data_IF_336494675459
#
_entry.id   IF_336494675459
#
_cell.length_a   1.000
_cell.length_b   1.000
_cell.length_c   1.000
_cell.angle_alpha   90.00
_cell.angle_beta   90.00
_cell.angle_gamma   90.00
#
_symmetry.space_group_name_H-M   'P 1'
#
loop_
_entity.id
_entity.type
_entity.pdbx_description
1 polymer ?
#
# COMPACT_ATOMS: atom_id res chain seq x y z
N UNK A 1 25.49 -32.67 4.27
CA UNK A 1 24.39 -31.17 3.52
C UNK A 1 23.55 -31.10 4.57
N UNK A 2 23.58 -30.00 5.11
CA UNK A 2 22.85 -29.29 6.34
C UNK A 2 20.86 -28.99 5.59
N UNK A 3 20.47 -29.50 5.86
CA UNK A 3 18.73 -29.31 5.30
C UNK A 3 18.36 -27.96 5.32
N UNK A 4 19.26 -26.62 6.15
CA UNK A 4 18.43 -25.18 6.18
C UNK A 4 18.94 -24.59 4.99
N UNK A 5 20.36 -24.95 4.21
CA UNK A 5 20.44 -24.78 2.99
C UNK A 5 19.27 -25.20 1.54
N UNK A 6 18.73 -26.39 1.62
CA UNK A 6 17.70 -26.34 0.75
C UNK A 6 16.73 -25.84 1.15
N UNK A 7 16.20 -25.78 2.32
CA UNK A 7 14.47 -24.63 2.56
C UNK A 7 15.13 -23.53 2.34
N UNK A 8 16.26 -22.60 2.31
CA UNK A 8 16.33 -21.27 1.51
C UNK A 8 16.29 -21.10 0.17
N UNK A 9 17.09 -22.04 -0.34
CA UNK A 9 16.64 -22.37 -2.03
C UNK A 9 15.57 -22.21 -2.38
N UNK A 10 14.88 -23.30 -1.90
CA UNK A 10 13.39 -23.58 -1.95
C UNK A 10 12.38 -21.75 -1.57
N UNK A 11 12.47 -21.56 -0.59
CA UNK A 11 11.94 -20.23 -0.26
C UNK A 11 11.88 -19.15 -1.27
N UNK A 12 13.38 -19.12 -1.56
CA UNK A 12 14.11 -17.88 -2.07
C UNK A 12 13.44 -18.16 -3.64
N UNK A 13 13.40 -19.38 -4.40
CA UNK A 13 12.87 -19.81 -5.33
C UNK A 13 11.42 -19.44 -5.59
N UNK A 14 10.65 -20.18 -4.75
CA UNK A 14 9.52 -19.48 -4.95
C UNK A 14 8.91 -17.91 -4.96
N UNK A 15 9.85 -17.48 -4.18
CA UNK A 15 9.62 -15.69 -3.75
C UNK A 15 10.10 -15.24 -5.57
N UNK A 16 11.19 -15.54 -5.65
CA UNK A 16 11.25 -15.42 -7.32
C UNK A 16 10.23 -15.14 -8.12
N UNK A 17 9.81 -16.68 -8.42
CA UNK A 17 8.60 -16.64 -9.17
C UNK A 17 7.44 -15.96 -8.95
N UNK A 18 7.03 -15.54 -7.75
CA UNK A 18 5.70 -14.77 -7.26
C UNK A 18 6.22 -13.17 -7.97
N UNK A 19 7.09 -13.23 -7.51
CA UNK A 19 7.79 -11.93 -8.04
C UNK A 19 7.86 -11.57 -9.34
N UNK A 20 8.36 -12.61 -10.17
CA UNK A 20 8.00 -12.21 -11.83
C UNK A 20 6.78 -12.37 -12.27
N UNK A 21 6.03 -13.19 -11.59
CA UNK A 21 4.25 -13.34 -12.14
C UNK A 21 3.74 -11.54 -11.33
N UNK A 22 4.04 -11.05 -10.80
CA UNK A 22 3.79 -9.49 -10.25
C UNK A 22 4.18 -8.74 -10.58
N UNK A 23 5.62 -8.94 -11.22
CA UNK A 23 6.31 -7.50 -11.98
C UNK A 23 5.96 -7.58 -13.45
N UNK A 24 6.09 -8.58 -14.06
CA UNK A 24 5.75 -9.58 -15.65
C UNK A 24 3.97 -9.41 -15.95
N UNK A 25 3.23 -9.29 -15.09
CA UNK A 25 1.67 -9.78 -15.20
C UNK A 25 0.99 -8.67 -16.04
N UNK A 26 0.42 -8.28 -16.87
CA UNK A 26 -0.56 -7.16 -17.82
C UNK A 26 -1.92 -6.79 -16.82
N UNK A 27 -2.02 -7.74 -15.45
CA UNK A 27 -2.95 -7.21 -14.60
C UNK A 27 -2.54 -6.50 -13.79
N UNK A 28 -0.85 -6.35 -13.53
CA UNK A 28 -0.17 -5.82 -12.43
C UNK A 28 -0.39 -3.85 -12.49
N UNK A 29 -0.50 -3.40 -11.53
CA UNK A 29 -1.04 -2.42 -11.58
C UNK A 29 0.61 -1.05 -10.75
N UNK A 30 1.00 -0.48 -11.60
CA UNK A 30 2.11 0.43 -11.12
C UNK A 30 1.85 1.24 -10.28
N UNK A 31 2.19 1.18 -9.03
CA UNK A 31 1.78 2.14 -7.81
C UNK A 31 3.01 2.82 -7.20
N UNK A 32 2.80 3.84 -6.75
CA UNK A 32 3.78 4.87 -6.01
C UNK A 32 3.14 4.62 -4.67
N UNK A 33 4.07 3.66 -3.27
CA UNK A 33 4.08 3.28 -2.13
C UNK A 33 4.35 4.66 -0.99
N UNK A 34 3.48 5.03 -0.05
CA UNK A 34 3.44 6.08 1.07
C UNK A 34 3.36 5.63 2.50
N UNK A 35 4.22 5.78 3.26
CA UNK A 35 4.50 4.71 4.77
C UNK A 35 3.35 6.09 5.73
N UNK A 36 3.38 6.13 6.29
CA UNK A 36 2.29 6.70 7.46
C UNK A 36 3.47 6.73 8.62
N UNK A 37 3.51 8.01 8.88
CA UNK A 37 5.12 8.14 9.88
C UNK A 37 3.75 9.32 10.72
N UNK A 38 4.42 8.89 12.05
CA UNK A 38 3.80 9.97 13.32
C UNK A 38 4.42 11.07 13.68
N UNK A 39 3.71 12.13 13.14
CA UNK A 39 4.89 13.49 13.27
C UNK A 39 5.42 13.68 14.74
N UNK A 40 6.37 13.80 15.02
CA UNK A 40 6.95 14.33 16.52
C UNK A 40 6.20 15.67 17.02
N UNK A 41 6.17 15.83 18.02
CA UNK A 41 5.15 17.37 18.10
C UNK A 41 6.27 17.96 19.05
N UNK A 42 7.22 18.84 18.38
CA UNK A 42 7.81 19.60 18.42
C UNK A 42 7.74 21.07 20.03
N UNK A 43 8.14 20.54 21.13
CA UNK A 43 8.30 21.38 22.41
C UNK A 43 6.81 21.90 22.34
N UNK A 44 5.96 20.87 22.93
CA UNK A 44 4.51 21.37 23.42
C UNK A 44 4.92 21.60 24.97
N UNK A 45 4.12 23.24 25.28
CA UNK A 45 3.57 22.82 27.21
C UNK A 45 3.10 21.75 27.80
N UNK A 46 2.27 20.86 26.83
CA UNK A 46 1.71 20.10 27.35
C UNK A 46 2.63 18.52 27.12
N UNK A 47 3.36 18.23 28.19
CA UNK A 47 4.69 16.75 28.33
C UNK A 47 3.51 15.83 28.02
N UNK A 48 2.81 15.79 27.76
CA UNK A 48 2.01 14.22 27.42
C UNK A 48 1.08 14.31 25.95
N UNK A 49 1.73 13.43 25.58
CA UNK A 49 1.10 13.08 23.82
C UNK A 49 -0.22 13.05 23.67
N UNK A 50 -0.97 12.73 24.72
CA UNK A 50 -2.69 12.26 24.93
C UNK A 50 -3.46 13.75 24.79
N UNK A 51 -2.46 15.10 24.75
CA UNK A 51 -3.42 16.27 25.05
C UNK A 51 -3.60 16.94 23.83
N UNK A 52 -2.49 16.52 22.65
CA UNK A 52 -2.57 17.54 21.74
C UNK A 52 -3.21 16.53 20.52
N UNK A 53 -4.31 17.29 19.49
CA UNK A 53 -4.74 17.32 18.45
C UNK A 53 -4.33 17.92 17.71
N UNK A 54 -4.62 18.09 16.40
CA UNK A 54 -4.39 18.91 15.51
C UNK A 54 -4.57 20.73 15.78
N UNK A 55 -3.77 20.98 15.27
CA UNK A 55 -3.57 22.27 15.68
C UNK A 55 -4.70 23.15 14.72
N UNK A 56 -5.98 23.86 15.96
CA UNK A 56 -6.81 24.70 15.08
C UNK A 56 -8.68 23.56 15.49
N UNK A 57 -8.42 22.89 15.83
CA UNK A 57 -10.27 22.04 15.84
C UNK A 57 -9.45 22.00 17.31
N UNK A 58 -10.38 22.73 18.22
CA UNK A 58 -10.55 22.27 19.84
C UNK A 58 -11.47 21.01 19.93
N UNK A 59 -11.55 20.19 20.91
CA UNK A 59 -11.77 19.08 20.85
C UNK A 59 -13.71 19.38 21.08
N UNK A 60 -14.13 18.97 19.62
CA UNK A 60 -15.60 18.51 20.04
C UNK A 60 -16.09 17.40 20.61
N UNK A 61 -16.53 16.90 21.46
CA UNK A 61 -17.20 16.13 22.26
C UNK A 61 -16.63 14.68 22.49
N UNK A 62 -17.04 14.71 23.71
CA UNK A 62 -16.46 13.74 24.98
C UNK A 62 -15.59 12.21 23.97
N UNK A 63 -15.36 12.05 22.86
CA UNK A 63 -14.98 10.89 21.95
C UNK A 63 -13.49 11.49 21.75
N UNK A 64 -12.76 10.69 22.73
CA UNK A 64 -11.08 10.72 22.53
C UNK A 64 -11.19 9.59 21.18
N UNK A 65 -11.23 10.38 19.86
CA UNK A 65 -10.56 9.50 19.17
C UNK A 65 -9.48 10.01 18.50
N UNK A 66 -8.37 8.78 18.65
CA UNK A 66 -7.30 8.87 18.62
C UNK A 66 -6.22 9.15 17.55
N UNK A 67 -6.25 10.48 17.16
CA UNK A 67 -6.24 11.29 15.67
C UNK A 67 -4.71 11.73 16.36
N UNK A 68 -3.79 11.31 16.14
CA UNK A 68 -2.60 11.57 16.73
C UNK A 68 -2.20 12.30 15.03
N UNK A 69 -1.54 13.39 14.86
CA UNK A 69 -1.02 14.27 13.65
C UNK A 69 -0.18 13.34 13.11
N UNK A 70 -0.39 12.73 12.14
CA UNK A 70 0.25 11.89 11.11
C UNK A 70 0.70 12.34 9.70
N UNK A 71 1.65 11.96 9.12
CA UNK A 71 2.24 12.40 7.81
C UNK A 71 2.32 11.24 6.89
N UNK A 72 2.43 10.99 5.58
CA UNK A 72 3.32 9.91 4.83
C UNK A 72 4.59 10.71 3.93
N UNK A 73 5.33 9.48 4.52
CA UNK A 73 6.49 9.43 3.71
C UNK A 73 6.57 8.84 2.35
N UNK A 74 7.07 9.14 1.05
CA UNK A 74 7.38 8.57 -0.17
C UNK A 74 8.49 7.32 0.27
N UNK A 75 8.18 6.57 -0.17
CA UNK A 75 8.67 5.20 -0.46
C UNK A 75 9.67 3.93 -1.70
N UNK A 76 8.65 4.66 -2.43
CA UNK A 76 9.32 4.51 -4.07
C UNK A 76 8.02 3.75 -4.74
N UNK A 77 8.75 3.04 -5.88
CA UNK A 77 7.52 2.39 -6.72
C UNK A 77 7.36 0.92 -6.05
N UNK A 78 6.24 0.21 -6.66
CA UNK A 78 5.65 -1.04 -6.74
C UNK A 78 4.53 -1.26 -7.42
N UNK A 79 4.31 -2.82 -8.07
CA UNK A 79 3.84 -3.48 -8.19
C UNK A 79 2.47 -4.41 -7.84
N UNK A 80 0.88 -3.78 -8.16
CA UNK A 80 0.57 -4.63 -7.20
C UNK A 80 -0.73 -5.74 -8.40
N UNK A 81 -0.60 -6.73 -8.60
CA UNK A 81 -1.70 -7.48 -8.80
C UNK A 81 -2.55 -7.80 -8.07
N UNK A 82 -3.92 -7.52 -8.35
CA UNK A 82 -5.21 -7.67 -7.92
C UNK A 82 -5.51 -9.30 -8.24
N UNK A 83 -5.96 -10.20 -6.65
CA UNK A 83 -6.16 -11.47 -7.08
C UNK A 83 -7.83 -11.64 -7.02
N UNK A 84 -8.28 -11.07 -6.01
CA UNK A 84 -9.40 -11.27 -5.07
C UNK A 84 -9.79 -10.06 -4.88
N UNK A 85 -10.91 -9.74 -5.34
CA UNK A 85 -12.53 -8.96 -4.96
C UNK A 85 -13.07 -9.02 -3.96
N UNK A 86 -13.07 -8.68 -2.63
CA UNK A 86 -13.61 -9.11 -1.56
C UNK A 86 -14.59 -8.37 -1.03
N UNK A 87 -15.23 -6.98 -1.75
CA UNK A 87 -16.06 -6.64 -1.39
C UNK A 87 -16.55 -5.11 -2.15
N UNK A 88 -17.26 -4.56 -2.50
CA UNK A 88 -17.31 -3.57 -3.65
C UNK A 88 -18.86 -4.02 -4.12
N UNK A 89 -19.17 -2.44 -5.13
CA UNK A 89 -20.88 -2.65 -5.06
C UNK A 89 -21.30 -4.00 -6.16
N UNK A 90 -22.28 -4.76 -5.36
CA UNK A 90 -22.76 -5.47 -6.39
C UNK A 90 -24.19 -5.53 -6.92
N UNK A 91 -23.92 -5.80 -8.17
CA UNK A 91 -25.49 -5.55 -8.90
C UNK A 91 -25.94 -7.14 -9.12
N UNK A 92 -26.73 -6.84 -8.56
CA UNK A 92 -27.76 -8.49 -8.09
C UNK A 92 -29.33 -7.95 -8.23
N UNK A 93 -30.19 -8.49 -9.37
CA UNK A 93 -31.78 -7.98 -9.40
C UNK A 93 -31.98 -6.81 -9.13
N UNK A 94 -31.59 -5.61 -10.06
CA UNK A 94 -31.29 -5.20 -10.41
C UNK A 94 -31.63 -3.84 -9.33
N UNK A 95 -30.89 -4.34 -8.13
CA UNK A 95 -30.49 -3.78 -6.91
C UNK A 95 -28.85 -3.31 -6.73
N UNK A 96 -28.79 -2.16 -6.73
CA UNK A 96 -27.14 -2.01 -6.49
C UNK A 96 -26.93 -2.05 -5.22
N UNK A 97 -26.08 -3.28 -4.31
CA UNK A 97 -25.65 -3.14 -2.95
C UNK A 97 -24.28 -2.52 -2.83
N UNK A 98 -24.24 -1.24 -2.52
CA UNK A 98 -23.27 -0.51 -2.66
C UNK A 98 -22.32 -0.79 -1.18
N UNK A 99 -21.45 -1.78 -1.06
CA UNK A 99 -20.84 -1.56 0.56
C UNK A 99 -19.55 -0.61 0.84
N UNK A 100 -20.32 0.30 2.34
CA UNK A 100 -19.19 1.68 2.27
C UNK A 100 -17.71 1.69 1.73
N UNK A 101 -17.02 0.69 1.63
CA UNK A 101 -15.92 0.63 1.25
C UNK A 101 -15.56 -0.66 0.38
N UNK A 102 -14.69 -0.23 -0.73
CA UNK A 102 -13.81 -1.52 -1.58
C UNK A 102 -12.54 -2.26 -0.86
N UNK A 103 -13.12 -3.40 -0.40
CA UNK A 103 -11.64 -4.04 -0.50
C UNK A 103 -11.49 -5.20 -1.25
N UNK A 104 -10.31 -5.23 -1.46
CA UNK A 104 -9.33 -5.89 -2.58
C UNK A 104 -8.28 -7.16 -1.65
N UNK A 105 -8.08 -8.05 -2.00
CA UNK A 105 -7.08 -8.56 -1.34
C UNK A 105 -6.11 -8.93 -3.19
N UNK A 106 -4.58 -9.07 -2.99
CA UNK A 106 -3.62 -9.12 -4.38
C UNK A 106 -2.06 -9.22 -3.53
N UNK A 107 -1.21 -9.41 -4.68
CA UNK A 107 0.06 -9.38 -3.69
C UNK A 107 0.91 -8.30 -4.94
N UNK A 108 1.92 -7.23 -4.14
CA UNK A 108 2.70 -6.48 -4.07
C UNK A 108 3.83 -6.34 -3.87
N UNK A 109 4.77 -6.07 -5.23
CA UNK A 109 6.15 -6.29 -5.48
C UNK A 109 7.01 -4.78 -5.42
N UNK A 110 7.56 -4.13 -4.15
CA UNK A 110 8.02 -3.22 -4.80
C UNK A 110 9.67 -3.48 -6.03
N UNK A 111 9.73 -2.58 -6.47
CA UNK A 111 10.72 -2.86 -7.50
C UNK A 111 11.29 -1.27 -7.75
N UNK A 112 12.96 -0.81 -8.29
CA UNK A 112 13.39 -0.11 -8.70
C UNK A 112 13.20 0.52 -9.74
N UNK A 113 12.46 1.82 -10.02
CA UNK A 113 12.59 1.81 -11.64
C UNK A 113 13.58 1.95 -12.78
N UNK A 114 14.63 2.36 -12.35
CA UNK A 114 15.89 2.28 -12.96
C UNK A 114 16.16 1.53 -13.62
N UNK A 115 15.84 0.01 -12.94
CA UNK A 115 16.07 -1.04 -13.33
C UNK A 115 15.12 -2.08 -14.57
N UNK A 116 15.60 -2.63 -15.17
CA UNK A 116 15.01 -3.62 -16.13
C UNK A 116 15.12 -4.55 -16.56
N UNK A 117 13.83 -5.67 -16.56
CA UNK A 117 14.19 -7.35 -17.16
C UNK A 117 14.59 -7.79 -15.93
N UNK A 118 15.41 -8.63 -15.91
CA UNK A 118 16.14 -9.41 -15.17
C UNK A 118 16.49 -8.95 -13.44
N UNK A 119 17.15 -7.73 -13.74
CA UNK A 119 17.74 -6.97 -12.80
C UNK A 119 16.83 -6.28 -11.98
N UNK A 120 15.55 -6.02 -12.24
CA UNK A 120 14.19 -5.71 -11.82
C UNK A 120 13.65 -6.87 -10.86
N UNK A 121 13.84 -7.90 -11.07
CA UNK A 121 13.42 -9.68 -10.25
C UNK A 121 13.84 -9.54 -9.21
N UNK A 122 15.62 -8.99 -9.29
CA UNK A 122 16.91 -10.28 -8.43
C UNK A 122 16.90 -9.03 -7.35
N UNK A 123 16.63 -7.87 -7.94
CA UNK A 123 17.74 -6.49 -6.84
C UNK A 123 15.60 -6.19 -6.31
N UNK A 124 15.71 -6.43 -5.38
CA UNK A 124 14.57 -6.13 -4.28
C UNK A 124 14.65 -4.80 -3.47
N UNK A 125 13.76 -3.61 -3.36
CA UNK A 125 13.91 -2.65 -2.61
C UNK A 125 14.07 -3.40 -0.93
N UNK A 126 14.71 -2.94 -0.43
CA UNK A 126 15.01 -3.13 1.00
C UNK A 126 13.66 -2.74 2.14
N UNK A 127 12.70 -1.86 1.78
CA UNK A 127 11.41 -1.63 2.38
C UNK A 127 10.42 -3.38 1.64
N UNK A 128 9.84 -3.27 2.67
CA UNK A 128 8.49 -4.07 2.43
C UNK A 128 7.02 -3.58 2.88
N UNK A 129 5.84 -3.57 2.13
CA UNK A 129 4.61 -2.97 2.82
C UNK A 129 4.16 -3.50 4.45
N UNK A 130 3.59 -2.46 4.74
CA UNK A 130 3.14 -2.56 6.63
C UNK A 130 1.74 -1.97 6.25
N UNK A 131 1.39 -2.73 7.18
CA UNK A 131 -0.29 -1.75 7.78
C UNK A 131 -0.21 -0.75 7.64
N UNK A 132 -1.20 -0.04 7.26
CA UNK A 132 -1.30 1.38 6.86
C UNK A 132 -0.32 2.43 5.97
N UNK A 133 0.48 1.32 5.23
CA UNK A 133 0.87 1.89 4.16
C UNK A 133 0.09 2.34 3.13
N UNK A 134 0.13 3.37 2.46
CA UNK A 134 -0.77 3.82 0.72
C UNK A 134 0.06 3.65 0.06
N UNK A 135 -0.47 2.76 -0.70
CA UNK A 135 -0.19 2.96 -2.06
C UNK A 135 -1.47 3.54 -3.43
N UNK A 136 -0.87 4.64 -4.15
CA UNK A 136 -1.36 5.06 -5.06
C UNK A 136 -1.41 4.03 -6.69
N UNK A 137 -2.43 3.63 -6.99
CA UNK A 137 -2.36 3.27 -8.18
C UNK A 137 -2.57 4.11 -9.30
N UNK A 138 -1.43 3.62 -10.34
CA UNK A 138 -1.72 4.80 -11.54
C UNK A 138 -2.13 3.92 -12.67
N UNK A 139 -3.54 4.61 -12.93
CA UNK A 139 -4.90 4.13 -13.68
C UNK A 139 -4.75 4.26 -15.14
N UNK A 140 -4.36 5.15 -15.14
CA UNK A 140 -4.25 6.29 -16.01
C UNK A 140 -3.98 7.65 -15.96
N UNK A 141 -3.31 8.87 -17.06
CA UNK A 141 -2.61 9.99 -16.73
C UNK A 141 -3.07 10.93 -15.83
N UNK A 142 -4.76 10.72 -15.80
CA UNK A 142 -5.13 11.93 -14.27
C UNK A 142 -6.23 11.11 -13.76
N UNK A 143 -5.64 9.30 -13.22
CA UNK A 143 -6.68 8.63 -12.96
C UNK A 143 -6.03 7.67 -11.61
N UNK A 144 -5.95 8.39 -10.33
CA UNK A 144 -5.11 7.11 -9.68
C UNK A 144 -6.31 6.99 -8.94
N UNK A 145 -5.94 5.72 -7.77
CA UNK A 145 -6.80 5.41 -6.84
C UNK A 145 -5.97 4.93 -5.58
N UNK A 146 -6.27 5.69 -4.41
CA UNK A 146 -5.57 5.32 -3.21
C UNK A 146 -6.09 4.04 -2.35
N UNK A 147 -4.77 3.28 -2.01
CA UNK A 147 -5.23 2.19 -1.71
C UNK A 147 -4.33 1.59 -0.04
N UNK A 148 -4.70 1.70 0.88
CA UNK A 148 -4.36 1.70 2.47
C UNK A 148 -4.38 0.10 2.54
N UNK A 149 -3.12 -0.30 2.88
CA UNK A 149 -3.43 -1.80 2.96
C UNK A 149 -3.30 -1.88 4.88
N UNK A 150 -4.45 -2.77 4.82
CA UNK A 150 -5.20 -2.75 6.24
C UNK A 150 -4.40 -4.25 7.04
N UNK A 151 -4.08 -5.22 6.40
CA UNK A 151 -3.38 -6.27 6.89
C UNK A 151 -2.64 -7.21 5.99
N UNK A 152 -2.47 -8.27 5.95
CA UNK A 152 -1.12 -9.43 5.44
C UNK A 152 -2.61 -10.59 5.78
N UNK A 153 -2.64 -11.05 4.76
CA UNK A 153 -3.56 -12.38 4.55
C UNK A 153 -2.61 -13.66 4.67
N UNK A 154 -2.35 -14.18 5.28
CA UNK A 154 -1.10 -15.85 5.09
C UNK A 154 -1.95 -16.99 5.70
N UNK A 155 -3.22 -17.31 4.51
CA UNK A 155 -3.56 -18.44 4.64
C UNK A 155 -2.72 -19.79 3.91
N UNK A 156 -2.16 -19.98 4.93
CA UNK A 156 -0.82 -21.23 4.72
C UNK A 156 -2.02 -22.60 5.07
N UNK A 157 -2.51 -23.15 3.87
CA UNK A 157 -2.50 -24.42 3.97
C UNK A 157 -2.51 -24.71 2.35
N UNK A 158 -2.55 -23.91 1.61
CA UNK A 158 -2.76 -24.42 -0.08
C UNK A 158 -1.30 -23.78 0.02
N UNK A 159 -0.36 -23.69 -1.81
CA UNK A 159 0.80 -23.45 -2.19
C UNK A 159 0.29 -22.32 -2.75
N UNK A 160 -0.22 -21.31 -2.01
CA UNK A 160 0.00 -19.46 -3.27
C UNK A 160 1.37 -18.62 -3.18
N UNK A 161 1.45 -18.79 -4.06
CA UNK A 161 2.38 -18.30 -4.48
C UNK A 161 2.88 -16.64 -4.09
N UNK A 162 3.45 -16.67 -3.17
CA UNK A 162 4.21 -15.02 -2.06
C UNK A 162 3.08 -14.85 -1.25
N UNK A 163 2.91 -13.31 -0.98
CA UNK A 163 2.83 -12.77 0.11
C UNK A 163 1.29 -11.67 -0.10
N UNK A 164 0.19 -12.10 0.58
CA UNK A 164 -1.38 -11.51 0.08
C UNK A 164 -1.33 -10.83 1.22
N UNK A 165 -1.62 -9.72 0.72
CA UNK A 165 -2.40 -8.28 1.47
C UNK A 165 -4.00 -7.69 1.45
N UNK A 166 -4.14 -7.31 1.94
CA UNK A 166 -5.81 -7.24 2.09
C UNK A 166 -5.84 -5.24 1.61
N UNK A 167 -6.26 -4.82 0.85
CA UNK A 167 -6.72 -3.46 0.65
C UNK A 167 -7.95 -2.94 1.22
N UNK A 168 -8.04 -1.53 1.45
CA UNK A 168 -9.44 -1.41 1.33
C UNK A 168 -9.19 0.17 0.60
N UNK A 169 -10.13 0.84 -0.46
CA UNK A 169 -10.00 2.30 -1.04
C UNK A 169 -10.33 3.45 0.01
N UNK A 170 -9.78 4.00 -0.35
CA UNK A 170 -9.33 5.34 0.61
C UNK A 170 -9.91 6.33 -0.67
N UNK A 171 -10.98 7.21 -0.29
CA UNK A 171 -11.69 8.49 -1.18
C UNK A 171 -11.06 9.62 -0.08
N UNK A 172 -10.25 10.48 -1.08
CA UNK A 172 -9.71 11.67 -1.06
C UNK A 172 -8.62 11.87 -0.17
N UNK A 173 -7.43 11.95 -0.39
CA UNK A 173 -6.26 11.98 0.27
C UNK A 173 -5.82 13.43 -0.27
N UNK A 174 -6.21 14.54 -0.62
CA UNK A 174 -6.18 15.57 -1.82
C UNK A 174 -5.97 16.75 -0.41
N UNK A 175 -6.04 16.72 0.84
CA UNK A 175 -6.00 17.50 2.33
C UNK A 175 -4.51 17.46 2.69
N UNK A 176 -3.40 16.24 2.19
CA UNK A 176 -2.14 15.72 2.75
C UNK A 176 -1.37 16.40 2.01
N UNK A 177 -0.62 17.26 2.36
CA UNK A 177 0.75 17.86 1.86
C UNK A 177 1.45 16.64 1.28
N UNK A 178 1.40 15.43 1.48
CA UNK A 178 2.18 14.78 0.62
C UNK A 178 2.13 14.48 -0.63
N UNK A 179 0.53 14.21 -0.98
CA UNK A 179 -0.05 14.06 -2.11
C UNK A 179 -0.45 15.23 -3.01
N UNK A 180 0.03 16.13 -2.74
CA UNK A 180 0.39 17.41 -3.67
C UNK A 180 0.76 17.38 -4.78
N UNK A 181 -0.10 16.69 -5.98
CA UNK A 181 -0.03 16.67 -7.67
C UNK A 181 1.03 17.67 -8.06
N UNK A 182 1.44 18.86 -7.59
CA UNK A 182 2.57 19.91 -8.07
C UNK A 182 4.01 19.54 -7.60
N UNK A 183 3.98 18.89 -6.54
CA UNK A 183 5.45 18.09 -6.56
C UNK A 183 5.78 16.33 -6.70
N UNK A 184 4.56 16.12 -6.82
CA UNK A 184 5.16 14.83 -7.98
C UNK A 184 5.67 14.79 -9.42
N UNK A 185 6.86 14.83 -9.09
CA UNK A 185 8.03 14.83 -10.63
C UNK A 185 7.42 13.63 -11.48
N UNK A 186 6.69 13.11 -11.35
CA UNK A 186 6.63 11.94 -12.49
C UNK A 186 4.75 11.88 -13.34
N UNK A 187 5.06 13.56 -13.59
CA UNK A 187 3.73 13.83 -14.50
C UNK A 187 3.79 13.19 -15.66
N UNK A 188 4.65 12.54 -16.27
CA UNK A 188 5.38 11.64 -17.39
C UNK A 188 5.40 10.04 -17.24
N UNK A 189 4.24 9.11 -16.74
CA UNK A 189 4.37 8.03 -16.42
C UNK A 189 4.79 7.12 -18.48
N UNK A 190 4.87 7.99 -19.40
CA UNK A 190 4.79 7.26 -20.99
C UNK A 190 5.89 7.88 -21.72
N UNK A 191 7.16 8.28 -21.02
CA UNK A 191 8.48 8.38 -21.92
C UNK A 191 9.31 7.26 -22.04
#
# INVERSE_FOLDING_TARGET
MSLRIETNLVADGRRLASRAIVLQSLQSIPCFAFRKVILPVPNSDFQNRTDETWGGLGVSSDVKMDEHAFDYEPLGHAMLAIEQFIGGAVYDNNMLIQPDEVSMAGQIEPYDINLKGRERLVNIPTWRPKKSDIFCLMLAEDSYIYMECVGRTGSSMMADFGVKYVFNQKFDLDFLPAFDESKIDDKTPLE
#
